data_IF_817306977584
#
_entry.id   IF_817306977584
#
_cell.length_a   1.000
_cell.length_b   1.000
_cell.length_c   1.000
_cell.angle_alpha   90.00
_cell.angle_beta   90.00
_cell.angle_gamma   90.00
#
_symmetry.space_group_name_H-M   'P 1'
#
loop_
_entity.id
_entity.type
_entity.pdbx_description
1 polymer ?
#
# COMPACT_ATOMS: atom_id res chain seq x y z
N UNK A 1 -7.96 -12.43 -9.87
CA UNK A 1 -8.44 -11.98 -11.44
C UNK A 1 -7.35 -10.67 -11.46
N UNK A 2 -6.68 -10.31 -11.62
CA UNK A 2 -6.08 -8.55 -11.90
C UNK A 2 -5.76 -8.71 -13.51
N UNK A 3 -6.16 -7.83 -13.66
CA UNK A 3 -6.71 -7.57 -15.22
C UNK A 3 -5.30 -6.47 -16.07
N UNK A 4 -4.19 -7.15 -15.62
CA UNK A 4 -3.04 -6.63 -16.66
C UNK A 4 -2.48 -5.23 -16.24
N UNK A 5 -2.54 -4.16 -16.36
CA UNK A 5 -2.21 -3.09 -16.57
C UNK A 5 -1.77 -1.66 -15.26
N UNK A 6 -1.69 -2.47 -14.07
CA UNK A 6 -1.62 -1.36 -12.91
C UNK A 6 0.16 -1.63 -12.47
N UNK A 7 1.10 -0.91 -13.17
CA UNK A 7 2.48 -1.46 -12.48
C UNK A 7 2.44 -0.47 -11.10
N UNK A 8 2.12 0.23 -10.62
CA UNK A 8 2.08 1.47 -9.84
C UNK A 8 1.28 1.10 -8.09
N UNK A 9 2.30 0.76 -7.17
CA UNK A 9 1.71 0.61 -5.54
C UNK A 9 2.62 2.00 -4.83
N UNK A 10 1.94 2.41 -3.88
CA UNK A 10 2.66 2.84 -2.85
C UNK A 10 2.11 2.08 -1.39
N UNK A 11 2.65 1.89 -0.75
CA UNK A 11 2.42 1.16 0.58
C UNK A 11 1.70 2.68 1.70
N UNK A 12 0.62 2.52 2.28
CA UNK A 12 0.27 4.00 3.10
C UNK A 12 -0.21 3.55 4.70
N UNK A 13 0.92 3.73 5.39
CA UNK A 13 0.73 3.70 6.82
C UNK A 13 1.03 4.84 8.09
N UNK A 14 1.27 5.68 7.93
CA UNK A 14 1.23 7.02 7.80
C UNK A 14 2.21 8.36 7.37
N UNK A 15 2.73 9.31 7.61
CA UNK A 15 3.02 10.65 7.03
C UNK A 15 3.78 10.36 6.07
N UNK A 16 5.09 9.93 6.74
CA UNK A 16 6.12 9.86 5.18
C UNK A 16 5.52 8.70 4.02
N UNK A 17 4.56 8.24 4.16
CA UNK A 17 4.00 7.36 2.65
C UNK A 17 2.92 7.90 2.17
N UNK A 18 1.98 8.31 3.27
CA UNK A 18 1.27 10.00 2.80
C UNK A 18 1.80 10.38 2.11
N UNK A 19 2.64 11.68 2.45
CA UNK A 19 3.63 12.13 1.38
C UNK A 19 4.06 11.44 -0.04
N UNK A 20 4.38 10.44 0.17
CA UNK A 20 5.02 9.93 -1.15
C UNK A 20 4.16 9.05 -2.17
N UNK A 21 2.70 9.08 -1.29
CA UNK A 21 1.85 8.48 -1.75
C UNK A 21 1.23 9.96 -2.66
N UNK A 22 0.70 10.68 -2.23
CA UNK A 22 0.17 12.00 -2.90
C UNK A 22 1.38 13.04 -3.69
N UNK A 23 2.34 12.81 -3.65
CA UNK A 23 3.15 12.95 -4.85
C UNK A 23 3.25 11.96 -6.05
N UNK A 24 3.51 11.02 -5.12
CA UNK A 24 2.94 9.95 -6.74
C UNK A 24 2.07 9.47 -7.60
N UNK A 25 0.68 10.31 -6.77
CA UNK A 25 -0.58 10.08 -7.53
C UNK A 25 -0.62 11.39 -8.94
N UNK A 26 -0.05 13.03 -7.68
CA UNK A 26 -0.21 13.94 -8.69
C UNK A 26 1.26 13.87 -9.66
N UNK A 27 1.78 13.09 -9.61
CA UNK A 27 2.55 13.16 -10.84
C UNK A 27 2.69 11.94 -12.00
N UNK A 28 1.70 10.77 -11.85
CA UNK A 28 1.46 9.67 -12.68
C UNK A 28 0.31 10.21 -13.43
N UNK A 29 -0.60 11.16 -13.10
CA UNK A 29 -1.37 11.64 -14.10
C UNK A 29 -0.55 12.34 -15.41
N UNK A 30 0.42 12.73 -15.01
CA UNK A 30 1.39 13.17 -16.38
C UNK A 30 2.34 12.47 -17.48
N UNK A 31 2.31 11.15 -16.91
CA UNK A 31 3.30 10.33 -17.19
C UNK A 31 2.62 9.96 -18.30
N UNK A 32 3.58 9.18 -19.30
CA UNK A 32 3.13 8.73 -20.74
C UNK A 32 2.38 7.21 -20.24
N UNK A 33 2.81 6.35 -19.05
CA UNK A 33 2.77 5.20 -18.39
C UNK A 33 1.21 5.06 -18.23
N UNK A 34 0.81 6.31 -17.39
CA UNK A 34 -0.71 6.33 -17.26
C UNK A 34 -2.02 6.97 -18.36
N UNK A 35 -1.00 7.53 -19.65
CA UNK A 35 -1.62 7.90 -20.66
C UNK A 35 -2.23 6.42 -21.56
N UNK A 36 -1.40 5.64 -21.44
CA UNK A 36 -0.89 4.43 -22.29
C UNK A 36 -1.75 3.04 -21.41
N UNK A 37 -2.05 2.94 -19.98
CA UNK A 37 -2.32 1.63 -18.72
C UNK A 37 -3.26 2.36 -17.66
N UNK A 38 -3.33 3.57 -17.94
CA UNK A 38 -4.44 4.12 -16.76
C UNK A 38 -3.44 5.04 -15.85
N UNK A 39 -4.33 5.88 -14.97
CA UNK A 39 -3.30 6.45 -14.00
C UNK A 39 -4.09 5.65 -12.50
N UNK A 40 -4.33 4.61 -12.29
CA UNK A 40 -4.86 3.99 -11.03
C UNK A 40 -3.63 3.63 -10.19
N UNK A 41 -3.82 4.48 -9.63
CA UNK A 41 -2.55 4.07 -8.56
C UNK A 41 -3.77 2.85 -7.38
N UNK A 42 -2.15 1.75 -7.39
CA UNK A 42 -2.85 0.80 -6.18
C UNK A 42 -2.29 1.29 -4.59
N UNK A 43 -2.86 1.51 -3.80
CA UNK A 43 -2.04 1.08 -2.57
C UNK A 43 -2.43 0.34 -1.37
N UNK A 44 -1.09 0.16 -0.77
CA UNK A 44 -1.04 -1.20 0.41
C UNK A 44 -0.90 -1.09 1.86
N UNK A 45 -1.75 -1.75 2.67
CA UNK A 45 -1.56 -1.23 4.38
C UNK A 45 -1.42 -2.27 4.66
N UNK A 46 -0.81 -3.36 5.83
CA UNK A 46 -0.98 -4.05 6.35
C UNK A 46 -0.90 -3.68 8.27
N UNK A 47 -1.67 -4.33 8.75
CA UNK A 47 -1.77 -4.14 10.19
C UNK A 47 -2.57 -5.50 10.87
N UNK A 48 -2.57 -5.24 12.09
CA UNK A 48 -3.65 -5.92 13.03
C UNK A 48 -5.02 -5.49 12.63
N UNK A 49 -5.95 -6.41 12.50
CA UNK A 49 -7.45 -6.16 12.42
C UNK A 49 -8.15 -5.03 13.57
N UNK A 50 -8.53 -3.67 12.97
CA UNK A 50 -9.42 -2.50 13.66
C UNK A 50 -8.02 -1.59 14.16
N UNK A 51 -6.77 -1.57 13.94
CA UNK A 51 -5.42 -0.61 13.74
C UNK A 51 -5.62 0.67 13.69
N UNK A 52 -4.98 1.52 14.12
CA UNK A 52 -5.55 3.08 13.77
C UNK A 52 -4.53 3.41 12.35
N UNK A 53 -3.73 2.32 12.33
CA UNK A 53 -2.92 2.52 10.66
C UNK A 53 -3.79 2.01 9.56
N UNK A 54 -4.34 1.33 9.89
CA UNK A 54 -5.21 0.91 8.47
C UNK A 54 -6.79 1.74 8.43
N UNK A 55 -7.19 2.22 9.68
CA UNK A 55 -7.97 3.24 9.33
C UNK A 55 -7.53 4.44 8.84
N UNK A 56 -6.40 4.92 9.26
CA UNK A 56 -5.37 6.38 8.79
C UNK A 56 -5.31 6.16 7.00
N UNK A 57 -4.56 4.82 7.05
CA UNK A 57 -4.38 4.44 5.38
C UNK A 57 -5.86 4.54 4.41
N UNK A 58 -6.75 4.13 5.00
CA UNK A 58 -7.95 4.04 4.21
C UNK A 58 -8.55 5.53 4.04
N UNK A 59 -8.78 6.01 4.81
CA UNK A 59 -8.70 7.61 4.89
C UNK A 59 -7.66 8.58 3.76
N UNK A 60 -6.48 8.05 3.93
CA UNK A 60 -5.72 8.70 2.41
C UNK A 60 -5.79 7.84 1.32
N UNK A 61 -6.10 6.90 1.51
CA UNK A 61 -6.82 6.23 0.33
C UNK A 61 -7.89 6.77 -0.90
N UNK A 62 -8.94 7.06 0.61
CA UNK A 62 -10.16 7.70 0.00
C UNK A 62 -9.85 9.21 -1.15
N UNK A 63 -9.09 9.73 -0.04
CA UNK A 63 -8.57 11.41 -0.39
C UNK A 63 -8.04 11.13 -1.88
N UNK A 64 -7.06 10.36 -1.95
CA UNK A 64 -6.13 10.12 -2.95
C UNK A 64 -6.92 9.15 -4.51
N UNK A 65 -8.13 8.74 -4.33
CA UNK A 65 -9.04 8.00 -4.82
C UNK A 65 -8.06 6.45 -5.39
N UNK A 66 -6.81 6.05 -4.56
CA UNK A 66 -6.40 4.95 -4.96
C UNK A 66 -7.51 3.42 -5.10
N UNK A 67 -6.49 2.19 -5.80
CA UNK A 67 -7.42 1.14 -5.07
C UNK A 67 -6.31 0.59 -4.10
N UNK A 68 -7.59 0.90 -2.96
CA UNK A 68 -6.89 0.28 -1.45
C UNK A 68 -6.84 -1.52 -1.23
N UNK A 69 -5.55 -1.41 -0.75
CA UNK A 69 -5.69 -3.17 -0.52
C UNK A 69 -4.97 -2.94 0.83
N UNK A 70 -5.79 -3.97 1.97
CA UNK A 70 -5.31 -4.34 2.93
C UNK A 70 -5.29 -5.44 3.17
N UNK A 71 -3.85 -5.33 3.93
CA UNK A 71 -3.97 -7.19 4.57
C UNK A 71 -3.85 -6.76 5.99
N UNK A 72 -4.44 -8.23 6.66
CA UNK A 72 -4.57 -8.43 8.09
C UNK A 72 -3.77 -9.28 8.63
N UNK A 73 -3.29 -8.96 9.42
CA UNK A 73 -2.38 -10.48 10.26
C UNK A 73 -3.05 -10.77 11.17
N UNK A 74 -2.92 -12.10 12.07
CA UNK A 74 -3.01 -12.00 13.75
C UNK A 74 -2.15 -12.14 13.97
N UNK A 75 -2.03 -11.71 15.79
CA UNK A 75 -0.87 -11.84 16.88
C UNK A 75 0.04 -13.15 16.19
N UNK A 76 -0.85 -14.34 16.20
CA UNK A 76 -0.06 -15.55 15.97
C UNK A 76 0.86 -15.91 14.39
N UNK A 77 -0.30 -14.91 13.42
CA UNK A 77 0.71 -15.20 12.18
C UNK A 77 2.21 -14.24 12.19
N UNK A 78 2.08 -13.30 12.88
CA UNK A 78 3.65 -12.27 13.28
C UNK A 78 4.72 -13.46 14.29
N UNK A 79 3.74 -14.29 15.05
CA UNK A 79 5.07 -14.94 16.25
C UNK A 79 5.21 -16.33 15.15
N UNK A 80 4.40 -16.81 14.69
CA UNK A 80 4.63 -18.22 13.19
C UNK A 80 6.13 -17.63 12.76
N UNK A 81 5.87 -16.20 12.27
CA UNK A 81 6.58 -15.24 11.04
C UNK A 81 8.24 -14.92 11.57
N UNK A 82 8.46 -14.96 12.93
CA UNK A 82 9.13 -14.39 13.57
C UNK A 82 10.84 -15.51 13.00
N UNK A 83 10.78 -16.55 13.14
CA UNK A 83 12.10 -17.48 12.42
C UNK A 83 12.30 -17.21 11.10
N UNK A 84 11.26 -17.29 10.05
CA UNK A 84 11.39 -16.53 8.89
C UNK A 84 11.83 -15.26 9.01
N UNK A 85 11.45 -14.00 9.46
CA UNK A 85 11.76 -12.61 9.32
C UNK A 85 13.20 -12.78 9.74
N UNK A 86 13.75 -13.24 10.83
CA UNK A 86 15.06 -13.33 11.55
C UNK A 86 16.40 -13.88 10.35
N UNK A 87 15.89 -15.17 10.08
CA UNK A 87 16.40 -15.71 8.45
C UNK A 87 16.84 -15.00 7.65
N UNK A 88 14.96 -13.94 7.08
CA UNK A 88 15.45 -13.22 5.86
C UNK A 88 16.09 -11.90 5.85
N UNK A 89 16.30 -11.48 6.95
CA UNK A 89 17.12 -10.18 7.46
C UNK A 89 18.20 -9.98 7.91
N UNK A 90 18.88 -11.59 8.49
CA UNK A 90 19.80 -11.53 8.41
C UNK A 90 20.56 -11.25 10.18
N UNK A 91 19.47 -11.16 10.73
CA UNK A 91 20.02 -9.94 12.10
C UNK A 91 18.91 -10.56 13.27
#
# INVERSE_FOLDING_TARGET
>A
VDDGRSLWGSVVRGLDSSLVASITARHLAGTKAAKQWGAQLHSFCVGLEGSPDLKAAREVADYLGTIHHEFHFTVQDGIDAIEDVIYHIET
#
